data_IF_341461079133
#
_entry.id   IF_341461079133
#
_cell.length_a   1.000
_cell.length_b   1.000
_cell.length_c   1.000
_cell.angle_alpha   90.00
_cell.angle_beta   90.00
_cell.angle_gamma   90.00
#
_symmetry.space_group_name_H-M   'P 1'
#
loop_
_entity.id
_entity.type
_entity.pdbx_description
1 polymer ?
#
# COMPACT_ATOMS: atom_id res chain seq x y z
N UNK A 1 -4.59 -0.66 12.41
CA UNK A 1 -3.22 -1.03 11.66
C UNK A 1 -3.49 -1.07 10.25
N UNK A 2 -2.29 -0.57 9.58
CA UNK A 2 -2.19 -0.03 8.34
C UNK A 2 -2.32 -1.21 7.38
N UNK A 3 -3.36 -1.15 6.85
CA UNK A 3 -3.74 -2.14 6.07
C UNK A 3 -3.80 -2.36 4.49
N UNK A 4 -2.41 -1.51 3.96
CA UNK A 4 -2.20 -1.41 2.90
C UNK A 4 -2.09 -2.29 1.69
N UNK A 5 -1.41 -3.56 1.78
CA UNK A 5 -2.29 -4.76 1.52
C UNK A 5 -3.11 -4.93 0.89
N UNK A 6 -4.58 -4.58 1.85
CA UNK A 6 -5.59 -4.66 1.40
C UNK A 6 -6.33 -3.57 0.51
N UNK A 7 -6.03 -2.58 0.96
CA UNK A 7 -6.49 -1.53 0.51
C UNK A 7 -6.14 -1.12 -0.98
N UNK A 8 -4.73 -2.01 -1.57
CA UNK A 8 -4.25 -2.46 -2.90
C UNK A 8 -5.38 -3.15 -3.43
N UNK A 9 -5.17 -4.23 -2.84
CA UNK A 9 -6.60 -5.76 -3.38
C UNK A 9 -7.63 -5.08 -3.61
N UNK A 10 -7.94 -4.05 -2.88
CA UNK A 10 -9.27 -3.75 -2.40
C UNK A 10 -9.75 -2.78 -3.94
N UNK A 11 -9.47 -1.67 -3.66
CA UNK A 11 -8.97 -0.80 -5.07
C UNK A 11 -8.82 -1.63 -6.69
N UNK A 12 -7.82 -2.53 -6.45
CA UNK A 12 -7.75 -3.07 -7.51
C UNK A 12 -8.58 -3.53 -8.13
N UNK A 13 -9.28 -4.41 -7.25
CA UNK A 13 -10.35 -5.52 -7.71
C UNK A 13 -11.95 -4.21 -7.91
N UNK A 14 -12.15 -3.32 -7.03
CA UNK A 14 -13.21 -2.22 -7.22
C UNK A 14 -13.10 -1.85 -8.60
N UNK A 15 -12.10 -1.45 -9.33
CA UNK A 15 -11.70 -1.27 -10.60
C UNK A 15 -11.86 -1.82 -11.74
N UNK A 16 -11.97 -3.48 -11.26
CA UNK A 16 -12.01 -4.27 -12.54
C UNK A 16 -10.12 -4.45 -12.84
N UNK A 17 -9.11 -4.34 -12.63
CA UNK A 17 -7.62 -4.42 -12.93
C UNK A 17 -7.34 -5.62 -12.76
N UNK A 18 -6.80 -6.54 -13.40
CA UNK A 18 -5.64 -7.77 -13.13
C UNK A 18 -4.45 -6.98 -12.45
N UNK A 19 -3.79 -8.49 -11.66
CA UNK A 19 -2.50 -7.39 -11.23
C UNK A 19 -1.65 -7.64 -12.44
N UNK A 20 -1.74 -7.88 -13.61
CA UNK A 20 -0.87 -7.59 -14.30
C UNK A 20 -0.95 -6.16 -15.02
N UNK A 21 -2.36 -5.70 -14.95
CA UNK A 21 -2.30 -4.34 -15.53
C UNK A 21 -2.28 -3.72 -14.42
N UNK A 22 -2.17 -3.64 -13.79
CA UNK A 22 -1.68 -2.41 -12.14
C UNK A 22 -0.60 -2.58 -12.47
N UNK A 23 0.12 -3.61 -12.78
CA UNK A 23 1.43 -3.89 -12.77
C UNK A 23 2.30 -2.77 -14.17
N UNK A 24 1.33 -3.03 -14.90
CA UNK A 24 1.93 -1.95 -16.65
C UNK A 24 2.00 -0.86 -16.20
N UNK A 25 0.66 -0.22 -15.47
CA UNK A 25 0.49 0.86 -15.14
C UNK A 25 1.53 1.65 -14.14
N UNK A 26 1.83 0.67 -13.03
CA UNK A 26 3.34 1.06 -12.05
C UNK A 26 4.59 1.27 -12.28
N UNK A 27 4.73 0.57 -13.73
CA UNK A 27 5.68 0.11 -14.40
C UNK A 27 6.85 -0.43 -13.31
N UNK A 28 6.31 -1.89 -12.61
CA UNK A 28 6.64 -2.86 -11.90
C UNK A 28 5.94 -4.21 -12.51
N UNK A 29 5.79 -5.48 -11.95
CA UNK A 29 5.79 -6.91 -12.16
C UNK A 29 4.72 -6.92 -11.69
N UNK A 30 3.64 -8.11 -11.95
CA UNK A 30 2.51 -8.66 -11.11
C UNK A 30 2.78 -9.57 -10.13
N UNK A 31 4.41 -10.03 -10.09
CA UNK A 31 4.86 -11.01 -8.67
C UNK A 31 5.30 -10.00 -7.72
N UNK A 32 5.59 -8.23 -7.94
CA UNK A 32 5.71 -7.31 -7.24
C UNK A 32 4.01 -7.11 -6.53
N UNK A 33 3.31 -6.75 -7.57
CA UNK A 33 2.18 -6.25 -7.33
C UNK A 33 1.04 -7.95 -5.74
N UNK A 34 1.38 -9.08 -6.65
CA UNK A 34 0.92 -10.22 -5.88
C UNK A 34 1.65 -10.34 -4.69
N UNK A 35 2.64 -9.64 -4.24
CA UNK A 35 3.62 -9.68 -2.72
C UNK A 35 2.87 -8.58 -1.66
N UNK A 36 2.83 -7.65 -2.50
CA UNK A 36 1.91 -6.29 -2.10
C UNK A 36 0.73 -6.74 -1.23
N UNK A 37 -0.20 -7.11 -2.32
CA UNK A 37 -1.58 -7.74 -1.97
C UNK A 37 -1.58 -8.86 -1.21
N UNK A 38 -0.64 -9.44 -0.54
CA UNK A 38 -0.38 -10.81 0.20
C UNK A 38 0.83 -10.17 1.39
N UNK A 39 1.08 -9.21 1.40
CA UNK A 39 1.66 -8.54 2.83
C UNK A 39 3.02 -9.08 2.92
N UNK A 40 3.80 -9.48 1.63
CA UNK A 40 5.09 -10.53 1.26
C UNK A 40 6.09 -9.55 1.47
N UNK A 41 5.71 -8.58 0.90
CA UNK A 41 6.39 -7.36 0.62
C UNK A 41 5.63 -6.01 0.67
N UNK A 42 5.71 -5.26 0.88
CA UNK A 42 5.71 -3.73 0.81
C UNK A 42 5.81 -2.71 -0.56
N UNK A 43 5.25 -1.94 -1.02
CA UNK A 43 5.66 -0.97 -1.27
C UNK A 43 6.56 0.30 -1.11
N UNK A 44 7.44 0.70 -1.66
CA UNK A 44 8.02 1.01 -1.19
C UNK A 44 7.41 2.66 -1.08
N UNK A 45 7.92 4.14 -0.28
CA UNK A 45 7.25 4.91 -0.10
C UNK A 45 7.58 5.86 -1.37
N UNK A 46 7.93 5.82 -2.52
CA UNK A 46 7.97 6.92 -3.97
C UNK A 46 6.74 5.81 -4.16
N UNK A 47 6.58 4.58 -4.23
CA UNK A 47 5.00 3.87 -4.84
C UNK A 47 3.95 4.79 -3.82
N UNK A 48 3.71 5.12 -3.05
CA UNK A 48 2.74 5.68 -2.47
C UNK A 48 1.80 6.56 -3.72
N UNK A 49 2.51 7.96 -4.23
CA UNK A 49 1.96 8.85 -4.88
C UNK A 49 1.20 8.09 -6.22
N UNK A 50 2.20 7.14 -6.96
CA UNK A 50 1.71 6.45 -7.57
C UNK A 50 0.00 5.85 -7.75
N UNK A 51 0.58 4.73 -6.28
CA UNK A 51 -1.06 4.44 -6.42
C UNK A 51 -2.29 5.21 -5.98
N UNK A 52 -1.68 6.11 -4.98
CA UNK A 52 -2.91 7.07 -4.86
C UNK A 52 -3.59 7.65 -6.29
N UNK A 53 -2.46 7.72 -7.34
CA UNK A 53 -3.38 8.19 -8.54
C UNK A 53 -4.00 7.23 -9.04
N UNK A 54 -3.11 6.39 -9.41
CA UNK A 54 -4.36 4.58 -10.32
C UNK A 54 -4.99 4.21 -9.19
N UNK A 55 -5.45 4.79 -8.41
CA UNK A 55 -6.57 4.18 -7.29
C UNK A 55 -7.42 5.63 -7.20
N UNK A 56 -6.89 6.78 -7.64
CA UNK A 56 -7.70 8.12 -7.27
C UNK A 56 -8.13 8.52 -6.20
N UNK A 57 -7.14 8.44 -4.98
CA UNK A 57 -7.39 8.33 -3.59
C UNK A 57 -6.45 9.23 -3.05
N UNK A 58 -6.49 9.44 -1.83
CA UNK A 58 -5.57 10.12 -1.47
C UNK A 58 -4.30 9.20 -0.63
N UNK A 59 -3.44 9.32 -0.11
CA UNK A 59 -2.36 8.71 0.32
C UNK A 59 -2.73 8.10 1.78
N UNK A 60 -3.86 9.14 2.58
CA UNK A 60 -4.42 8.89 3.95
C UNK A 60 -5.28 7.87 3.76
N UNK A 61 -5.92 7.46 2.84
CA UNK A 61 -7.15 6.68 2.22
C UNK A 61 -6.20 5.21 1.86
N UNK A 62 -5.09 5.52 1.28
CA UNK A 62 -4.32 4.11 1.14
C UNK A 62 -3.61 3.56 2.26
N UNK A 63 -3.37 4.70 3.28
CA UNK A 63 -2.76 3.99 4.36
C UNK A 63 -3.74 3.82 5.84
N UNK A 64 -4.98 3.83 5.02
CA UNK A 64 -5.93 3.85 6.36
C UNK A 64 -5.76 4.49 7.47
N UNK A 65 -5.29 5.73 7.41
CA UNK A 65 -5.01 6.99 8.25
C UNK A 65 -6.00 7.78 7.87
N UNK A 66 -6.09 8.61 9.44
CA UNK A 66 -6.96 10.15 9.43
C UNK A 66 -6.53 10.59 10.65
N UNK A 67 -6.72 12.04 10.79
CA UNK A 67 -6.45 13.24 11.87
C UNK A 67 -7.02 12.93 12.92
N UNK A 68 -8.17 12.34 13.07
CA UNK A 68 -9.29 12.20 14.19
C UNK A 68 -8.70 10.81 14.74
N UNK A 69 -7.55 9.98 14.53
CA UNK A 69 -7.55 8.63 14.86
C UNK A 69 -6.80 8.83 16.47
N UNK A 70 -7.08 7.98 17.62
CA UNK A 70 -6.65 8.00 18.72
C UNK A 70 -4.77 7.89 18.82
N UNK A 71 -3.95 8.17 19.87
CA UNK A 71 -2.76 7.91 20.13
C UNK A 71 -2.11 6.63 20.44
N UNK A 72 -3.38 5.79 20.59
CA UNK A 72 -3.16 4.39 20.01
C UNK A 72 -3.12 3.99 18.87
N UNK A 73 -4.17 4.45 18.28
CA UNK A 73 -4.34 4.13 16.37
C UNK A 73 -2.88 4.66 16.17
N UNK A 74 -2.69 5.80 16.38
CA UNK A 74 -1.03 6.16 15.93
C UNK A 74 0.20 5.68 16.00
N UNK A 75 0.04 5.05 17.38
CA UNK A 75 1.05 4.02 18.32
C UNK A 75 1.03 2.86 17.00
N UNK A 76 0.07 2.20 16.60
CA UNK A 76 -0.14 1.13 15.70
C UNK A 76 0.43 1.43 14.65
N UNK A 77 -0.43 2.34 13.62
CA UNK A 77 -0.02 3.13 12.70
C UNK A 77 1.83 3.30 12.54
N UNK A 78 2.14 4.06 13.21
CA UNK A 78 4.12 4.25 13.37
C UNK A 78 4.90 2.83 13.56
N UNK A 79 4.00 2.28 14.20
CA UNK A 79 4.61 0.61 14.48
C UNK A 79 4.25 -0.08 12.90
N UNK A 80 3.61 0.21 12.35
CA UNK A 80 3.42 -0.60 11.17
C UNK A 80 4.13 -0.10 9.97
N UNK A 81 4.30 1.34 9.97
CA UNK A 81 5.02 1.83 9.30
C UNK A 81 7.05 1.78 9.28
N UNK A 82 6.95 1.66 10.08
CA UNK A 82 8.39 1.11 10.87
C UNK A 82 8.63 -0.15 10.42
N UNK A 83 8.10 -0.99 10.20
CA UNK A 83 8.02 -1.97 9.87
C UNK A 83 8.11 -2.61 8.46
N UNK A 84 7.53 -1.92 7.63
CA UNK A 84 7.42 -1.56 6.08
C UNK A 84 8.67 -0.62 5.69
N UNK A 85 9.09 0.03 6.03
CA UNK A 85 10.60 0.54 5.81
C UNK A 85 10.99 -0.40 6.46
N UNK A 86 11.81 -0.68 7.59
CA UNK A 86 12.70 -1.98 7.57
C UNK A 86 12.87 -3.40 7.36
N UNK A 87 11.38 -3.92 6.72
CA UNK A 87 11.82 -4.91 5.10
C UNK A 87 12.08 -4.44 4.07
N UNK A 88 12.50 -2.92 4.06
CA UNK A 88 13.18 -2.97 2.44
C UNK A 88 14.47 -2.83 2.73
N UNK A 89 15.41 -2.79 4.24
CA UNK A 89 16.44 -2.58 4.14
C UNK A 89 17.23 -4.10 4.63
N UNK A 90 16.39 -5.33 4.20
CA UNK A 90 17.19 -6.75 4.06
C UNK A 90 17.40 -7.04 2.99
N UNK A 91 18.79 -6.27 2.91
CA UNK A 91 19.34 -6.95 1.37
C UNK A 91 20.78 -7.12 2.27
#
# INVERSE_FOLDING_TARGET
MIQISKTIKQERLSRGMTQEALAEYLNTTKTTISKWENATLYPDITMLPKLARVFNISVDDLLNYSITMTDEEIKKVSISLSKMINRTFVD
#
